data_IF_956658945743
#
_entry.id   IF_956658945743
#
_cell.length_a   1.000
_cell.length_b   1.000
_cell.length_c   1.000
_cell.angle_alpha   90.00
_cell.angle_beta   90.00
_cell.angle_gamma   90.00
#
_symmetry.space_group_name_H-M   'P 1'
#
loop_
_entity.id
_entity.type
_entity.pdbx_description
1 polymer ?
#
# COMPACT_ATOMS: atom_id res chain seq x y z
N UNK A 1 -16.71 -7.41 -16.57
CA UNK A 1 -15.72 -7.68 -15.03
C UNK A 1 -16.61 -7.70 -13.91
N UNK A 2 -16.82 -8.41 -13.15
CA UNK A 2 -17.66 -8.35 -11.92
C UNK A 2 -16.18 -7.48 -10.59
N UNK A 3 -17.25 -7.05 -9.34
CA UNK A 3 -16.35 -6.20 -8.94
C UNK A 3 -15.26 -6.68 -8.09
N UNK A 4 -13.90 -6.74 -8.27
CA UNK A 4 -12.97 -7.33 -7.58
C UNK A 4 -12.50 -6.31 -6.57
N UNK A 5 -12.47 -7.14 -5.47
CA UNK A 5 -11.85 -6.63 -4.03
C UNK A 5 -10.69 -6.82 -4.26
N UNK A 6 -10.01 -5.84 -4.16
CA UNK A 6 -8.67 -5.44 -4.08
C UNK A 6 -7.58 -4.32 -3.01
N UNK A 7 -8.34 -4.90 -1.33
CA UNK A 7 -8.22 -3.82 -0.83
C UNK A 7 -7.52 -4.96 0.75
N UNK A 8 -6.99 -4.28 1.58
CA UNK A 8 -6.09 -3.37 1.72
C UNK A 8 -5.24 -3.56 0.91
N UNK A 9 -4.50 -3.38 0.27
CA UNK A 9 -3.05 -2.83 -1.13
C UNK A 9 -2.09 -2.79 -0.16
N UNK A 10 -1.64 -3.83 0.09
CA UNK A 10 -0.25 -3.60 0.86
C UNK A 10 1.45 -3.93 0.08
N UNK A 11 2.37 -2.72 -0.15
CA UNK A 11 3.39 -3.59 -0.80
C UNK A 11 4.09 -3.27 -0.41
N UNK A 12 5.36 -4.43 0.09
CA UNK A 12 6.52 -3.85 0.81
C UNK A 12 7.71 -4.17 -0.37
N UNK A 13 8.72 -3.45 -0.15
CA UNK A 13 9.50 -3.10 -0.84
C UNK A 13 10.69 -4.24 -0.73
N UNK A 14 11.65 -5.05 -1.81
CA UNK A 14 12.64 -5.85 -1.02
C UNK A 14 13.49 -5.29 -0.32
N UNK A 15 14.02 -3.87 0.13
CA UNK A 15 14.61 -3.32 0.73
C UNK A 15 14.07 -3.33 2.15
N UNK A 16 12.82 -3.31 2.37
CA UNK A 16 12.36 -3.20 3.75
C UNK A 16 12.31 -4.75 4.46
N UNK A 17 11.65 -5.70 3.61
CA UNK A 17 11.44 -6.94 4.22
C UNK A 17 11.56 -8.00 3.35
N UNK A 18 13.00 -8.47 3.01
CA UNK A 18 13.08 -9.78 1.75
C UNK A 18 12.98 -11.12 2.59
N UNK A 19 12.36 -11.14 3.77
CA UNK A 19 11.73 -12.52 4.63
C UNK A 19 11.13 -12.46 5.57
N UNK A 20 10.23 -13.10 6.07
CA UNK A 20 9.25 -12.93 7.50
C UNK A 20 10.00 -12.96 8.59
N UNK A 21 11.16 -13.61 8.92
CA UNK A 21 12.00 -13.21 9.97
C UNK A 21 12.09 -11.79 10.21
N UNK A 22 12.25 -10.78 8.99
CA UNK A 22 12.94 -9.62 9.19
C UNK A 22 11.73 -8.79 9.04
N UNK A 23 10.59 -9.03 8.53
CA UNK A 23 9.33 -8.33 8.75
C UNK A 23 8.69 -8.13 10.16
N UNK A 24 8.92 -9.92 10.91
CA UNK A 24 8.50 -9.87 12.19
C UNK A 24 9.42 -8.95 13.04
N UNK A 25 10.68 -8.94 13.42
CA UNK A 25 11.41 -8.02 14.15
C UNK A 25 11.11 -6.43 13.61
N UNK A 26 10.92 -6.15 12.58
CA UNK A 26 10.10 -4.56 12.47
C UNK A 26 9.00 -3.95 12.42
N UNK A 27 8.10 -4.77 12.87
CA UNK A 27 6.63 -4.73 13.17
C UNK A 27 6.89 -4.74 14.66
N UNK A 28 6.74 -4.02 15.95
CA UNK A 28 6.93 -4.40 17.36
C UNK A 28 5.74 -4.92 17.96
N UNK A 29 4.88 -3.89 17.14
CA UNK A 29 3.34 -4.76 18.03
C UNK A 29 2.11 -5.09 16.79
N UNK A 30 2.67 -6.68 15.87
CA UNK A 30 1.50 -6.35 14.69
C UNK A 30 0.28 -6.34 15.34
N UNK A 31 -0.40 -6.35 16.03
CA UNK A 31 -1.65 -5.87 16.51
C UNK A 31 -2.34 -4.69 16.59
N UNK A 32 -1.29 -3.88 16.79
CA UNK A 32 -1.66 -2.69 16.62
C UNK A 32 -1.12 -1.83 15.27
N UNK A 33 -1.15 -2.86 14.24
CA UNK A 33 -0.99 -1.91 13.11
C UNK A 33 -2.52 -2.74 12.28
N UNK A 34 -3.19 -1.56 11.80
CA UNK A 34 -4.71 -1.60 11.22
C UNK A 34 -4.79 -0.53 10.44
N UNK A 35 -5.11 -1.28 9.23
CA UNK A 35 -5.52 -1.03 8.20
C UNK A 35 -6.83 -1.57 7.86
N UNK A 36 -8.05 -0.03 7.32
CA UNK A 36 -9.25 -0.44 7.11
C UNK A 36 -9.05 -0.49 5.38
N UNK A 37 -10.36 -1.34 4.95
CA UNK A 37 -10.33 -2.09 3.71
C UNK A 37 -10.65 -1.78 2.48
N UNK A 38 -10.05 -0.51 2.66
CA UNK A 38 -9.87 0.50 1.31
C UNK A 38 -8.71 1.39 1.38
N UNK A 39 -7.72 0.73 2.33
CA UNK A 39 -6.51 1.16 2.37
C UNK A 39 -4.86 1.12 1.80
N UNK A 40 -4.58 1.73 1.08
CA UNK A 40 -2.80 1.22 0.62
C UNK A 40 -1.98 2.05 1.59
N UNK A 41 -0.84 0.81 1.42
CA UNK A 41 0.61 1.13 2.25
C UNK A 41 1.42 0.57 1.75
N UNK A 42 2.39 1.32 1.37
CA UNK A 42 3.48 1.29 0.55
C UNK A 42 4.85 1.26 1.68
N UNK A 43 5.88 0.79 1.83
CA UNK A 43 7.28 0.56 2.56
C UNK A 43 8.19 0.63 1.90
N UNK A 44 8.86 1.47 2.06
CA UNK A 44 10.23 1.45 1.16
C UNK A 44 11.62 1.74 1.88
N UNK A 45 12.44 1.55 2.48
CA UNK A 45 13.84 1.89 2.60
C UNK A 45 14.26 0.27 3.91
N UNK A 46 15.32 0.00 4.25
CA UNK A 46 15.82 -0.68 4.93
C UNK A 46 15.58 -0.36 6.39
N UNK A 47 15.66 1.11 7.12
CA UNK A 47 15.63 1.24 8.51
C UNK A 47 14.52 1.52 8.89
N UNK A 48 13.16 1.05 8.54
CA UNK A 48 11.77 0.86 8.91
C UNK A 48 11.03 0.28 10.17
N UNK A 49 10.81 0.74 10.93
CA UNK A 49 10.36 0.12 11.89
C UNK A 49 9.03 0.68 12.43
N UNK A 50 7.36 -0.33 12.77
CA UNK A 50 6.60 -0.31 12.84
C UNK A 50 5.79 -0.25 14.26
N UNK A 51 5.72 -0.05 15.88
CA UNK A 51 4.91 -0.45 16.96
C UNK A 51 3.68 -0.36 16.38
N UNK A 52 3.26 0.73 15.96
CA UNK A 52 1.50 1.04 15.78
C UNK A 52 1.23 2.26 14.77
N UNK A 53 -0.01 1.56 14.09
CA UNK A 53 -0.49 2.32 12.78
C UNK A 53 -2.00 2.07 12.93
N UNK A 54 -2.54 3.22 12.59
CA UNK A 54 -4.00 2.97 12.37
C UNK A 54 -4.55 4.00 10.64
N UNK A 55 -4.66 3.14 9.89
CA UNK A 55 -4.38 3.92 8.64
C UNK A 55 -6.26 3.48 8.02
N UNK A 56 -6.84 4.46 7.19
CA UNK A 56 -7.71 4.93 6.56
C UNK A 56 -7.52 5.60 5.46
N UNK A 57 -7.31 4.94 4.13
CA UNK A 57 -6.54 6.18 3.14
C UNK A 57 -5.41 5.02 2.51
N UNK A 58 -4.13 5.84 1.81
CA UNK A 58 -2.98 5.92 1.46
C UNK A 58 -2.06 6.58 1.98
N UNK A 59 -0.71 5.04 2.47
CA UNK A 59 0.22 6.03 2.59
C UNK A 59 1.67 5.82 2.38
N UNK A 60 2.42 6.34 1.95
CA UNK A 60 4.00 5.81 1.39
C UNK A 60 4.95 6.18 2.63
N UNK A 61 5.53 5.09 3.35
CA UNK A 61 6.81 5.46 4.14
C UNK A 61 7.86 5.49 3.64
N UNK A 62 9.15 5.65 3.30
CA UNK A 62 10.29 6.15 2.27
C UNK A 62 10.93 6.51 3.07
N UNK A 63 12.20 5.87 3.37
CA UNK A 63 13.58 5.89 4.17
C UNK A 63 14.36 5.99 3.37
N UNK A 64 15.67 7.01 2.83
CA UNK A 64 16.80 6.97 2.15
C UNK A 64 17.57 6.27 3.02
N UNK A 65 18.80 5.80 2.34
CA UNK A 65 20.25 5.14 2.56
C UNK A 65 20.55 5.77 3.86
N UNK A 66 21.14 5.58 4.87
CA UNK A 66 21.55 5.73 6.26
C UNK A 66 20.85 6.83 7.24
N UNK A 67 19.64 7.26 7.03
CA UNK A 67 17.96 7.36 8.05
C UNK A 67 17.42 6.21 8.43
N UNK A 68 16.85 6.12 9.52
CA UNK A 68 16.12 5.33 10.38
C UNK A 68 14.94 6.13 10.45
N UNK A 69 13.79 4.85 10.54
CA UNK A 69 12.27 5.91 10.87
C UNK A 69 11.75 4.60 11.94
N UNK A 70 11.05 5.00 13.10
CA UNK A 70 10.51 4.42 13.97
C UNK A 70 9.12 5.20 13.91
N UNK A 71 8.30 4.16 13.58
CA UNK A 71 6.87 4.57 13.54
C UNK A 71 6.18 3.77 14.67
N UNK A 72 6.25 4.63 16.28
CA UNK A 72 5.76 4.59 17.90
C UNK A 72 4.61 4.78 17.66
N UNK A 73 3.50 5.63 16.85
CA UNK A 73 2.10 5.25 17.34
C UNK A 73 1.51 6.65 15.48
N UNK A 74 0.70 6.02 14.80
CA UNK A 74 0.74 6.83 13.53
C UNK A 74 -0.76 6.80 13.25
N UNK A 75 -1.49 7.91 12.83
CA UNK A 75 -2.85 7.31 12.42
C UNK A 75 -3.18 8.69 11.35
N UNK A 76 -3.32 7.72 10.09
CA UNK A 76 -3.65 9.30 8.94
C UNK A 76 -4.86 8.35 8.58
N UNK A 77 -5.71 9.15 8.12
CA UNK A 77 -7.25 9.37 7.79
C UNK A 77 -7.06 10.37 6.42
N UNK A 78 -7.47 9.60 5.35
CA UNK A 78 -7.59 10.43 3.90
C UNK A 78 -8.04 9.72 2.75
N UNK A 79 -8.11 10.42 1.14
CA UNK A 79 -9.03 10.25 0.52
C UNK A 79 -8.65 8.79 -0.12
N UNK A 80 -7.67 8.44 0.19
CA UNK A 80 -6.86 7.10 -0.26
C UNK A 80 -6.91 6.86 -2.08
N UNK A 81 -7.04 5.59 -2.50
CA UNK A 81 -6.86 5.27 -3.64
C UNK A 81 -8.09 4.71 -4.36
N UNK A 82 -8.73 4.92 -4.91
CA UNK A 82 -9.95 4.20 -5.87
C UNK A 82 -9.76 3.60 -7.02
N UNK A 83 -10.38 2.33 -7.24
CA UNK A 83 -10.56 1.38 -7.94
C UNK A 83 -11.25 1.88 -9.41
N UNK A 84 -11.03 2.48 -10.09
CA UNK A 84 -12.27 2.73 -11.19
C UNK A 84 -11.85 1.89 -12.17
N UNK A 85 -13.57 1.41 -12.97
CA UNK A 85 -13.18 0.75 -13.84
C UNK A 85 -13.60 1.33 -15.11
N UNK A 86 -12.60 0.65 -16.25
CA UNK A 86 -12.91 1.69 -17.68
C UNK A 86 -13.83 1.77 -18.45
N UNK A 87 -13.88 3.02 -18.89
CA UNK A 87 -15.11 2.81 -19.36
C UNK A 87 -14.69 2.18 -20.83
N UNK A 88 -16.18 2.18 -21.76
CA UNK A 88 -16.30 1.15 -22.89
C UNK A 88 -15.01 2.47 -23.84
N UNK A 89 -14.93 3.24 -24.16
CA UNK A 89 -14.21 3.96 -25.07
C UNK A 89 -12.59 3.78 -24.48
N UNK A 90 -12.22 3.81 -23.51
CA UNK A 90 -11.39 3.51 -22.47
C UNK A 90 -10.58 1.46 -22.60
N UNK A 91 -11.44 1.10 -22.89
CA UNK A 91 -11.22 -0.37 -23.09
C UNK A 91 -10.73 -0.44 -24.46
N UNK A 92 -11.65 0.22 -25.46
CA UNK A 92 -11.89 0.26 -26.55
C UNK A 92 -10.66 0.53 -27.40
N UNK A 93 -9.35 1.65 -26.56
CA UNK A 93 -8.40 1.59 -27.55
C UNK A 93 -7.70 2.57 -27.25
N UNK A 94 -8.50 3.75 -26.11
CA UNK A 94 -8.14 5.20 -25.81
C UNK A 94 -7.04 5.03 -24.52
N UNK A 95 -6.93 3.74 -24.07
CA UNK A 95 -6.32 3.25 -22.40
C UNK A 95 -5.16 2.19 -23.06
N UNK A 96 -3.94 2.66 -22.50
CA UNK A 96 -2.56 1.92 -22.46
C UNK A 96 -3.43 0.39 -22.09
N UNK A 97 -2.17 -0.45 -22.80
CA UNK A 97 -2.86 -2.13 -22.88
C UNK A 97 -2.79 -2.93 -21.61
N UNK A 98 -1.78 -2.28 -20.66
CA UNK A 98 -1.81 -3.06 -19.37
C UNK A 98 -3.00 -2.29 -18.24
N UNK A 99 -3.87 -1.26 -19.19
CA UNK A 99 -4.79 -0.78 -18.15
C UNK A 99 -6.05 -1.76 -18.64
N UNK A 100 -5.94 -1.83 -20.03
CA UNK A 100 -6.76 -2.80 -20.76
C UNK A 100 -7.40 -3.80 -20.51
N UNK A 101 -6.06 -4.66 -20.44
CA UNK A 101 -5.93 -5.85 -20.11
C UNK A 101 -6.65 -6.48 -18.73
N UNK A 102 -6.55 -5.77 -18.23
CA UNK A 102 -6.67 -5.56 -16.28
C UNK A 102 -8.47 -5.08 -16.54
N UNK A 103 -8.74 -3.72 -16.98
CA UNK A 103 -10.05 -3.23 -17.07
C UNK A 103 -10.08 -1.89 -16.06
N UNK A 104 -9.07 -1.66 -14.71
CA UNK A 104 -9.55 -1.05 -14.34
C UNK A 104 -8.14 0.15 -14.01
N UNK A 105 -8.39 1.46 -13.39
CA UNK A 105 -7.13 2.10 -12.92
C UNK A 105 -7.18 2.54 -11.85
N UNK A 106 -6.10 2.88 -10.87
CA UNK A 106 -6.14 3.51 -9.74
C UNK A 106 -6.22 5.15 -9.94
N UNK A 107 -7.05 5.88 -8.72
CA UNK A 107 -7.33 6.95 -9.03
C UNK A 107 -6.76 7.35 -7.04
#
# INVERSE_FOLDING_TARGET
>A
GGAQEMWPAVVLWPDFAPCLSQLRRKLGSPTAVKLASGSSLEIRGQDVYIDALDLCGALEIRVVSGASLHVKGLSVRNRGHEFVALSSEEQGGDAAEELRIRGYRLF
#
